data_IF_481693231247
#
_entry.id   IF_481693231247
#
_cell.length_a   1.000
_cell.length_b   1.000
_cell.length_c   1.000
_cell.angle_alpha   90.00
_cell.angle_beta   90.00
_cell.angle_gamma   90.00
#
_symmetry.space_group_name_H-M   'P 1'
#
loop_
_entity.id
_entity.type
_entity.pdbx_description
1 polymer ?
#
# COMPACT_ATOMS: atom_id res chain seq x y z
N UNK A 1 -18.90 -17.48 30.35
CA UNK A 1 -19.30 -18.26 28.15
C UNK A 1 -18.49 -16.87 27.67
N UNK A 2 -17.55 -17.53 27.54
CA UNK A 2 -16.61 -16.90 26.34
C UNK A 2 -17.17 -17.10 25.05
N UNK A 3 -17.87 -15.99 24.52
CA UNK A 3 -18.29 -15.77 23.15
C UNK A 3 -17.45 -16.21 22.06
N UNK A 4 -17.79 -17.99 21.74
CA UNK A 4 -16.08 -18.35 20.90
C UNK A 4 -16.28 -17.59 19.31
N UNK A 5 -15.10 -16.83 19.33
CA UNK A 5 -15.32 -15.25 18.18
C UNK A 5 -15.00 -16.57 16.94
N UNK A 6 -16.06 -16.14 16.10
CA UNK A 6 -16.40 -17.21 14.70
C UNK A 6 -14.98 -16.81 13.83
N UNK A 7 -14.64 -17.98 13.50
CA UNK A 7 -13.18 -17.31 12.81
C UNK A 7 -13.04 -17.27 10.99
N UNK A 8 -14.81 -17.36 10.69
CA UNK A 8 -15.25 -16.87 9.63
C UNK A 8 -15.49 -15.23 9.54
N UNK A 9 -15.69 -14.69 10.42
CA UNK A 9 -16.21 -13.51 11.15
C UNK A 9 -15.11 -12.40 11.19
N UNK A 10 -13.81 -12.84 11.89
CA UNK A 10 -12.66 -12.61 11.92
C UNK A 10 -11.55 -12.02 10.73
N UNK A 11 -12.13 -13.10 9.39
CA UNK A 11 -11.04 -13.06 8.59
C UNK A 11 -11.80 -12.28 7.68
N UNK A 12 -13.48 -12.34 7.88
CA UNK A 12 -14.19 -11.00 6.95
C UNK A 12 -13.72 -9.96 7.01
N UNK A 13 -13.87 -9.44 7.98
CA UNK A 13 -13.40 -8.26 9.16
C UNK A 13 -11.84 -7.52 8.36
N UNK A 14 -11.20 -8.73 8.76
CA UNK A 14 -9.63 -8.75 8.28
C UNK A 14 -9.68 -8.44 6.82
N UNK A 15 -9.91 -8.74 5.44
CA UNK A 15 -10.18 -8.37 4.75
C UNK A 15 -11.49 -7.33 4.27
N UNK A 16 -12.14 -7.09 5.03
CA UNK A 16 -12.72 -5.39 5.10
C UNK A 16 -11.65 -4.47 4.86
N UNK A 17 -11.12 -4.42 6.38
CA UNK A 17 -10.01 -3.95 6.78
C UNK A 17 -8.19 -3.46 5.66
N UNK A 18 -8.70 -4.65 5.04
CA UNK A 18 -6.99 -4.34 3.84
C UNK A 18 -7.96 -3.86 2.54
N UNK A 19 -9.27 -3.72 2.00
CA UNK A 19 -10.13 -3.70 1.49
C UNK A 19 -10.43 -2.14 1.39
N UNK A 20 -10.25 -1.92 2.59
CA UNK A 20 -10.30 -0.07 3.27
C UNK A 20 -9.02 0.31 3.45
N UNK A 21 -8.21 -0.03 3.63
CA UNK A 21 -6.78 0.65 3.49
C UNK A 21 -6.35 0.87 2.15
N UNK A 22 -6.26 -0.44 1.57
CA UNK A 22 -6.20 -0.15 -0.31
C UNK A 22 -6.98 0.97 -0.68
N UNK A 23 -7.78 0.87 -0.67
CA UNK A 23 -8.73 2.05 -1.27
C UNK A 23 -8.52 3.61 -0.63
N UNK A 24 -8.18 3.85 0.56
CA UNK A 24 -7.17 5.03 1.25
C UNK A 24 -6.25 5.15 0.45
N UNK A 25 -5.20 4.16 0.07
CA UNK A 25 -3.67 4.39 -0.61
C UNK A 25 -4.31 4.86 -1.84
N UNK A 26 -5.05 3.86 -2.54
CA UNK A 26 -5.72 4.60 -4.19
C UNK A 26 -6.00 5.85 -4.34
N UNK A 27 -7.04 6.43 -3.12
CA UNK A 27 -7.61 7.38 -3.13
C UNK A 27 -6.44 8.33 -3.40
N UNK A 28 -5.67 8.54 -2.02
CA UNK A 28 -4.29 9.16 -1.94
C UNK A 28 -3.66 9.36 -3.01
N UNK A 29 -3.26 8.34 -3.49
CA UNK A 29 -2.28 7.54 -4.42
C UNK A 29 -2.70 8.75 -5.99
N UNK A 30 -4.12 8.93 -6.10
CA UNK A 30 -4.75 9.20 -7.36
C UNK A 30 -5.14 10.76 -7.42
N UNK A 31 -5.17 11.49 -6.03
CA UNK A 31 -5.32 12.88 -5.69
C UNK A 31 -4.11 13.30 -5.94
N UNK A 32 -3.00 12.96 -5.18
CA UNK A 32 -1.09 13.23 -5.00
C UNK A 32 -0.72 13.49 -6.98
N UNK A 33 -1.41 12.38 -7.40
CA UNK A 33 -0.98 12.40 -8.78
C UNK A 33 -1.53 13.36 -9.52
N UNK A 34 -2.82 13.91 -9.24
CA UNK A 34 -3.86 14.69 -9.94
C UNK A 34 -3.05 16.08 -9.52
N UNK A 35 -2.67 16.57 -8.47
CA UNK A 35 -1.86 17.85 -8.27
C UNK A 35 -0.47 17.99 -8.90
N UNK A 36 0.19 16.64 -8.90
CA UNK A 36 1.22 16.85 -9.52
C UNK A 36 1.46 17.28 -11.06
N UNK A 37 0.44 16.91 -11.68
CA UNK A 37 -0.08 17.29 -13.32
C UNK A 37 0.70 16.31 -13.87
N UNK A 38 0.51 15.52 -14.10
CA UNK A 38 1.36 14.19 -14.83
C UNK A 38 2.64 14.53 -14.76
N UNK A 39 3.64 13.92 -13.60
CA UNK A 39 4.76 13.46 -13.97
C UNK A 39 5.04 12.37 -14.49
N UNK A 40 6.15 12.33 -15.91
CA UNK A 40 6.66 11.72 -16.51
C UNK A 40 6.97 10.29 -15.76
N UNK A 41 7.85 10.57 -14.37
CA UNK A 41 8.22 9.71 -14.21
C UNK A 41 7.48 8.87 -12.60
N UNK A 42 6.03 8.86 -12.90
CA UNK A 42 5.51 8.41 -12.27
C UNK A 42 4.15 7.61 -13.04
N UNK A 43 3.78 6.46 -12.46
CA UNK A 43 3.06 5.89 -13.58
C UNK A 43 2.03 5.49 -12.89
N UNK A 44 0.71 6.18 -12.61
CA UNK A 44 -0.35 5.57 -12.15
C UNK A 44 -0.91 4.53 -12.64
N UNK A 45 -1.07 4.35 -13.55
CA UNK A 45 -1.61 2.57 -13.97
C UNK A 45 -0.87 1.27 -12.86
N UNK A 46 0.37 1.73 -13.28
CA UNK A 46 1.27 0.51 -12.45
C UNK A 46 0.92 0.48 -10.56
N UNK A 47 0.90 1.73 -10.25
CA UNK A 47 0.31 1.81 -9.00
C UNK A 47 -0.56 1.52 -8.76
N UNK A 48 -1.81 1.55 -9.29
CA UNK A 48 -3.19 0.90 -9.52
C UNK A 48 -3.31 -0.48 -9.51
N UNK A 49 -2.53 -1.19 -10.10
CA UNK A 49 -2.63 -2.92 -10.49
C UNK A 49 -1.74 -3.30 -9.03
N UNK A 50 -0.85 -2.63 -8.33
CA UNK A 50 -0.01 -2.74 -7.39
C UNK A 50 -0.71 -3.45 -6.39
N UNK A 51 -1.37 -2.12 -6.19
CA UNK A 51 -2.69 -2.17 -4.71
C UNK A 51 -3.45 -2.98 -5.34
N UNK A 52 -4.03 -3.56 -6.05
CA UNK A 52 -5.07 -4.41 -6.50
C UNK A 52 -4.09 -5.88 -6.29
N UNK A 53 -2.94 -5.84 -6.81
CA UNK A 53 -2.43 -7.42 -6.41
C UNK A 53 -2.43 -7.58 -4.91
N UNK A 54 -1.67 -6.39 -4.35
CA UNK A 54 -1.51 -6.74 -2.46
C UNK A 54 -3.04 -6.80 -2.52
N UNK A 55 -4.04 -6.20 -2.22
CA UNK A 55 -5.46 -6.67 -1.79
C UNK A 55 -5.67 -8.16 -1.89
N UNK A 56 -5.38 -8.42 -3.63
CA UNK A 56 -5.50 -9.87 -3.83
C UNK A 56 -4.85 -11.15 -3.31
N UNK A 57 -3.66 -10.47 -2.86
CA UNK A 57 -2.74 -11.28 -2.54
C UNK A 57 -3.31 -11.49 -0.56
N UNK A 58 -3.25 -10.88 -0.11
CA UNK A 58 -3.85 -10.78 0.95
C UNK A 58 -5.10 -11.29 1.75
N UNK A 59 -6.13 -11.03 0.72
CA UNK A 59 -7.33 -11.67 0.49
C UNK A 59 -7.16 -13.68 0.36
N UNK A 60 -6.34 -14.27 -0.27
CA UNK A 60 -6.21 -15.35 -0.75
C UNK A 60 -5.29 -15.89 0.61
N UNK A 61 -4.41 -14.66 1.43
CA UNK A 61 -3.50 -15.81 2.68
C UNK A 61 -4.79 -15.63 3.52
N UNK A 62 -5.86 -15.12 3.42
CA UNK A 62 -6.60 -14.93 4.62
C UNK A 62 -7.95 -15.92 4.65
N UNK A 63 -8.05 -15.92 3.19
CA UNK A 63 -9.01 -16.75 2.89
C UNK A 63 -8.88 -18.26 2.95
N UNK A 64 -7.49 -18.57 2.51
CA UNK A 64 -6.63 -19.83 2.41
C UNK A 64 -6.31 -20.12 4.01
N UNK A 65 -6.54 -21.44 4.24
CA UNK A 65 -6.33 -21.68 6.12
C UNK A 65 -4.55 -22.44 6.17
N UNK A 66 -3.97 -21.18 6.85
CA UNK A 66 -2.78 -21.54 7.14
C UNK A 66 -1.91 -22.78 7.64
N UNK A 67 -2.77 -23.90 8.39
CA UNK A 67 -2.57 -25.50 7.76
C UNK A 67 -1.95 -25.83 6.11
N UNK A 68 -2.71 -25.30 5.82
CA UNK A 68 -2.53 -25.22 4.27
C UNK A 68 -1.16 -24.78 4.06
N UNK A 69 -0.59 -23.91 4.23
CA UNK A 69 0.80 -22.45 4.04
C UNK A 69 1.73 -23.29 4.64
N UNK A 70 1.64 -24.20 5.86
CA UNK A 70 2.80 -24.55 6.76
C UNK A 70 3.31 -25.44 6.04
N UNK A 71 4.46 -25.41 5.27
CA UNK A 71 5.49 -26.84 4.54
C UNK A 71 5.60 -27.71 5.53
N UNK A 72 5.08 -28.55 5.83
CA UNK A 72 5.36 -29.66 7.11
C UNK A 72 6.24 -30.59 6.35
N UNK A 73 7.41 -30.80 7.35
CA UNK A 73 8.76 -31.31 6.17
C UNK A 73 8.27 -32.52 5.82
N UNK A 74 6.79 -33.56 6.31
CA UNK A 74 7.27 -34.91 6.12
C UNK A 74 6.29 -35.45 4.75
N UNK A 75 6.04 -34.17 3.76
CA UNK A 75 5.26 -35.11 2.42
C UNK A 75 5.39 -33.89 1.30
N UNK A 76 6.83 -33.71 0.79
CA UNK A 76 7.42 -32.75 -0.28
C UNK A 76 6.47 -33.12 -2.16
N UNK A 77 6.54 -34.27 -2.08
CA UNK A 77 5.47 -34.64 -3.18
C UNK A 77 4.26 -34.22 -3.48
N UNK A 78 3.48 -33.82 -2.13
CA UNK A 78 1.87 -33.36 -2.60
C UNK A 78 1.52 -31.88 -2.15
N UNK A 79 2.78 -31.04 -2.59
CA UNK A 79 3.02 -29.63 -2.32
C UNK A 79 3.30 -29.10 -3.17
N UNK A 80 3.49 -29.44 -4.98
CA UNK A 80 3.95 -29.30 -6.09
C UNK A 80 3.43 -27.54 -5.83
N UNK A 81 2.12 -27.57 -5.94
CA UNK A 81 1.77 -25.74 -6.11
C UNK A 81 1.71 -25.07 -4.88
N UNK A 82 2.06 -25.39 -3.92
CA UNK A 82 2.57 -24.97 -2.68
C UNK A 82 3.56 -23.13 -2.94
N UNK A 83 5.03 -24.50 -3.36
CA UNK A 83 5.95 -23.87 -3.99
C UNK A 83 5.55 -22.15 -4.71
N UNK A 84 4.67 -22.54 -5.38
CA UNK A 84 3.99 -20.76 -5.96
C UNK A 84 3.68 -20.16 -5.21
N UNK A 85 3.78 -20.34 -4.19
CA UNK A 85 3.73 -19.37 -3.02
C UNK A 85 4.65 -18.18 -3.06
N UNK A 86 5.65 -18.89 -2.86
CA UNK A 86 7.12 -17.88 -2.78
C UNK A 86 7.27 -16.85 -3.88
N UNK A 87 6.89 -16.96 -5.17
CA UNK A 87 7.34 -16.28 -6.16
C UNK A 87 6.27 -15.61 -6.44
N UNK A 88 4.97 -15.57 -5.78
CA UNK A 88 3.56 -14.63 -5.81
C UNK A 88 4.00 -14.05 -4.44
N UNK A 89 4.92 -14.41 -3.39
CA UNK A 89 5.44 -13.55 -2.51
C UNK A 89 6.09 -12.46 -2.80
N UNK A 90 6.87 -13.06 -3.16
CA UNK A 90 8.19 -12.11 -3.92
C UNK A 90 7.57 -10.59 -4.99
N UNK A 91 6.36 -11.27 -5.34
CA UNK A 91 5.57 -10.23 -6.10
C UNK A 91 4.76 -9.25 -5.46
N UNK A 92 4.73 -9.75 -4.68
CA UNK A 92 3.88 -8.67 -2.99
C UNK A 92 4.47 -7.96 -2.63
N UNK A 93 5.88 -8.53 -2.22
CA UNK A 93 6.60 -7.56 -1.65
C UNK A 93 6.93 -6.49 -3.10
N UNK A 94 7.80 -6.58 -3.77
CA UNK A 94 8.03 -5.92 -5.25
C UNK A 94 7.07 -4.71 -5.33
N UNK A 95 5.68 -5.13 -5.38
CA UNK A 95 4.14 -4.04 -5.32
C UNK A 95 3.96 -3.39 -4.32
N UNK A 96 4.29 -4.34 -2.91
CA UNK A 96 3.87 -2.97 -1.55
C UNK A 96 5.55 -2.25 -1.74
N UNK A 97 6.71 -2.68 -2.23
CA UNK A 97 7.59 -1.41 -1.83
C UNK A 97 7.22 -0.17 -3.33
N UNK A 98 6.64 -0.60 -4.46
CA UNK A 98 6.47 0.22 -5.54
C UNK A 98 5.95 1.15 -4.95
N UNK A 99 4.57 0.79 -4.30
CA UNK A 99 3.32 1.37 -4.05
C UNK A 99 3.88 2.29 -2.87
N UNK A 100 4.90 1.87 -1.43
CA UNK A 100 5.12 2.81 -1.10
C UNK A 100 6.18 4.01 -1.70
N UNK A 101 7.22 3.79 -2.95
CA UNK A 101 7.87 4.46 -3.61
C UNK A 101 7.01 5.54 -4.27
N UNK A 102 6.01 4.81 -5.18
CA UNK A 102 5.06 5.95 -5.86
C UNK A 102 4.68 7.00 -4.71
N UNK A 103 3.98 6.60 -3.77
CA UNK A 103 3.44 7.38 -2.37
C UNK A 103 4.69 8.56 -2.00
N UNK A 104 5.58 8.30 -1.80
CA UNK A 104 6.98 8.46 -1.04
C UNK A 104 7.58 9.94 -2.28
N UNK A 105 7.55 9.35 -3.54
CA UNK A 105 7.81 10.29 -4.86
C UNK A 105 7.38 10.93 -4.72
N UNK A 106 5.26 10.55 -4.78
CA UNK A 106 4.38 11.81 -5.28
C UNK A 106 4.34 12.82 -4.10
N UNK A 107 4.62 12.63 -2.93
CA UNK A 107 4.50 13.33 -2.13
C UNK A 107 5.79 14.29 -1.95
N UNK A 108 7.13 13.87 -1.96
CA UNK A 108 8.53 14.36 -2.19
C UNK A 108 8.76 15.25 -3.14
N UNK A 109 7.79 15.39 -4.62
CA UNK A 109 7.87 15.92 -5.81
C UNK A 109 6.82 17.26 -5.16
N UNK A 110 5.78 16.81 -4.44
CA UNK A 110 5.01 18.08 -4.60
C UNK A 110 5.65 19.33 -3.05
N UNK A 111 6.10 18.64 -2.51
CA UNK A 111 6.88 19.12 -1.28
C UNK A 111 7.85 19.82 -1.69
N UNK A 112 8.93 19.51 -2.92
CA UNK A 112 9.61 19.68 -3.75
C UNK A 112 9.17 21.52 -4.63
N UNK A 113 8.35 21.27 -5.36
CA UNK A 113 7.07 22.13 -5.60
C UNK A 113 6.90 23.24 -4.56
N UNK A 114 6.67 22.82 -3.63
CA UNK A 114 6.09 23.60 -2.42
C UNK A 114 7.42 24.44 -1.65
N UNK A 115 8.77 24.62 -2.21
CA UNK A 115 9.93 25.32 -1.92
C UNK A 115 10.48 24.13 -0.86
N UNK A 116 10.36 23.12 -0.48
CA UNK A 116 10.62 22.38 1.06
C UNK A 116 11.76 20.77 0.28
N UNK A 117 12.57 21.23 0.56
CA UNK A 117 13.64 19.21 0.19
C UNK A 117 13.66 18.71 1.54
N UNK A 118 12.84 18.07 1.39
CA UNK A 118 12.83 16.56 2.23
C UNK A 118 13.44 15.81 1.56
N UNK A 119 14.18 14.76 2.12
CA UNK A 119 14.42 13.24 1.66
C UNK A 119 13.38 12.22 1.47
N UNK A 120 13.16 12.07 0.54
CA UNK A 120 12.51 11.02 0.09
C UNK A 120 12.22 9.49 0.96
N UNK A 121 13.21 8.87 1.48
CA UNK A 121 14.07 8.54 2.33
C UNK A 121 13.24 8.25 3.58
N UNK A 122 12.59 9.60 3.96
CA UNK A 122 12.34 9.65 5.09
C UNK A 122 10.57 9.50 5.11
N UNK A 123 10.06 10.03 3.72
CA UNK A 123 8.45 9.20 3.18
C UNK A 123 8.33 7.82 3.52
N UNK A 124 9.25 7.26 2.97
CA UNK A 124 9.30 5.51 2.37
C UNK A 124 9.17 4.78 3.86
N UNK A 125 10.08 5.76 5.18
CA UNK A 125 10.02 5.16 6.57
C UNK A 125 8.79 5.43 6.95
N UNK A 126 8.67 6.62 6.94
CA UNK A 126 7.03 6.92 7.65
C UNK A 126 5.73 6.37 6.88
N UNK A 127 5.63 5.75 5.91
CA UNK A 127 4.92 5.18 4.87
C UNK A 127 5.05 3.53 5.31
N UNK A 128 6.16 2.96 5.88
CA UNK A 128 6.48 1.88 6.28
C UNK A 128 6.14 1.46 8.09
N UNK A 129 6.47 2.48 8.78
CA UNK A 129 6.52 2.47 9.74
C UNK A 129 4.70 2.52 10.82
N UNK A 130 4.09 2.60 9.90
CA UNK A 130 2.56 2.31 10.24
C UNK A 130 1.95 1.71 11.82
N UNK A 131 1.81 2.26 12.54
CA UNK A 131 0.87 3.57 12.42
C UNK A 131 1.16 4.72 12.85
N UNK A 132 2.74 4.35 13.43
CA UNK A 132 3.48 5.99 13.67
C UNK A 132 3.33 7.05 12.81
N UNK A 133 3.77 6.15 11.31
CA UNK A 133 3.75 7.13 10.13
C UNK A 133 2.64 7.94 10.06
N UNK A 134 1.96 7.40 10.27
CA UNK A 134 0.54 8.24 9.92
C UNK A 134 0.26 9.73 10.59
N UNK A 135 0.57 9.38 11.65
CA UNK A 135 0.66 10.82 12.82
C UNK A 135 0.72 11.98 12.46
N UNK A 136 2.39 11.45 11.63
CA UNK A 136 3.86 12.53 11.37
C UNK A 136 2.91 12.69 9.53
N UNK A 137 2.93 11.90 9.06
CA UNK A 137 2.46 12.12 7.53
C UNK A 137 0.52 12.69 7.22
N UNK A 138 -0.03 12.57 8.03
CA UNK A 138 -1.60 13.39 7.49
C UNK A 138 -1.43 14.44 8.20
N UNK A 139 -0.88 15.33 8.84
CA UNK A 139 -0.71 16.71 8.73
C UNK A 139 -0.42 16.92 8.22
N UNK A 140 1.12 16.73 7.26
CA UNK A 140 1.61 16.97 6.71
C UNK A 140 1.01 16.88 4.89
N UNK A 141 0.14 15.67 4.61
CA UNK A 141 -0.41 15.03 3.79
C UNK A 141 -1.93 16.52 3.88
N UNK A 142 -2.82 17.00 4.84
CA UNK A 142 -3.71 17.94 4.54
C UNK A 142 -3.06 19.19 4.21
N UNK A 143 -1.99 19.63 4.85
CA UNK A 143 -1.48 21.38 4.48
C UNK A 143 -1.32 20.90 2.87
N UNK A 144 -0.72 20.11 2.61
CA UNK A 144 -0.09 19.93 0.82
C UNK A 144 -1.41 19.31 -0.20
N UNK A 145 -2.43 18.82 0.42
CA UNK A 145 -3.83 18.76 -0.34
C UNK A 145 -4.59 20.18 -0.51
N UNK A 146 -4.68 21.22 0.90
CA UNK A 146 -5.25 22.00 1.30
C UNK A 146 -4.72 23.30 0.67
N UNK A 147 -3.79 23.93 0.66
CA UNK A 147 -2.78 24.84 -0.27
C UNK A 147 -3.28 24.91 -2.06
N UNK A 148 -4.51 25.04 -2.50
CA UNK A 148 -4.38 25.26 -4.00
C UNK A 148 -3.41 26.02 -4.18
N UNK A 149 -2.38 25.24 -5.27
CA UNK A 149 -1.27 25.85 -6.26
C UNK A 149 -2.12 27.31 -7.11
N UNK A 150 -2.47 27.81 -6.43
CA UNK A 150 -2.80 28.96 -7.19
C UNK A 150 -1.93 29.69 -7.83
N UNK A 151 -0.69 29.72 -6.99
CA UNK A 151 0.86 30.54 -7.01
C UNK A 151 1.37 29.54 -8.48
N UNK A 152 0.72 28.58 -8.64
CA UNK A 152 1.88 28.25 -10.35
C UNK A 152 0.73 28.54 -11.57
N UNK A 153 0.49 29.09 -11.69
CA UNK A 153 -0.20 29.33 -13.14
C UNK A 153 0.13 30.50 -13.67
N UNK A 154 1.39 30.41 -14.20
CA UNK A 154 1.86 31.24 -15.40
C UNK A 154 0.24 32.10 -16.02
N UNK A 155 0.13 33.37 -16.13
CA UNK A 155 -0.60 33.87 -16.95
C UNK A 155 -0.09 34.41 -18.30
#
# INVERSE_FOLDING_TARGET
MAKQFNPTVGRGLFVLLACWLSWSFWSLGAELFRQLGAPTSLNLRRFRTGVCYVVVYIALIIWFPSDEFLLNNHTPAEYGWRWAIWPIGLGFMYFAFYTLYFLSKATSLLRKQAGADEPMLLYILLFWFFPLGIFVLHPRLVRLLSEPQEHLRPG
#
